data_IF_927470409687
#
_entry.id   IF_927470409687
#
_cell.length_a   1.000
_cell.length_b   1.000
_cell.length_c   1.000
_cell.angle_alpha   90.00
_cell.angle_beta   90.00
_cell.angle_gamma   90.00
#
_symmetry.space_group_name_H-M   'P 1'
#
loop_
_entity.id
_entity.type
_entity.pdbx_description
1 polymer ?
#
# COMPACT_ATOMS: atom_id res chain seq x y z
N UNK A 1 -2.97 -31.43 -22.83
CA UNK A 1 -1.83 -30.70 -22.39
C UNK A 1 -1.47 -29.24 -22.92
N UNK A 2 -0.99 -28.59 -22.01
CA UNK A 2 -0.65 -26.96 -22.46
C UNK A 2 1.11 -27.24 -23.04
N UNK A 3 1.13 -25.83 -23.51
CA UNK A 3 2.51 -25.97 -24.90
C UNK A 3 3.90 -25.26 -23.89
N UNK A 4 2.90 -23.86 -23.51
CA UNK A 4 3.69 -22.52 -22.57
C UNK A 4 3.52 -22.30 -21.16
N UNK A 5 4.41 -22.19 -20.70
CA UNK A 5 4.36 -21.78 -18.75
C UNK A 5 3.45 -20.89 -18.59
N UNK A 6 2.72 -19.82 -19.03
CA UNK A 6 1.71 -19.02 -18.65
C UNK A 6 0.36 -20.25 -18.82
N UNK A 7 0.20 -20.80 -19.86
CA UNK A 7 -0.91 -21.59 -19.88
C UNK A 7 -0.67 -22.53 -18.28
N UNK A 8 0.22 -23.46 -18.38
CA UNK A 8 0.62 -24.29 -17.06
C UNK A 8 0.17 -23.45 -15.69
N UNK A 9 0.53 -22.14 -15.75
CA UNK A 9 0.21 -21.69 -14.26
C UNK A 9 -1.59 -20.56 -14.20
N UNK A 10 -1.89 -20.97 -15.55
CA UNK A 10 -3.36 -20.33 -15.53
C UNK A 10 -2.93 -19.05 -15.14
N UNK A 11 -1.80 -18.52 -16.28
CA UNK A 11 -1.73 -16.60 -16.58
C UNK A 11 -2.65 -16.46 -17.11
N UNK A 12 -3.49 -15.56 -16.52
CA UNK A 12 -4.82 -14.85 -17.88
C UNK A 12 -3.84 -13.58 -18.24
N UNK A 13 -4.29 -13.02 -19.57
CA UNK A 13 -3.60 -11.45 -19.96
C UNK A 13 -4.38 -10.58 -19.63
N UNK A 14 -4.74 -10.32 -18.35
CA UNK A 14 -4.82 -8.92 -17.73
C UNK A 14 -4.70 -7.52 -18.87
N UNK A 15 -5.98 -7.39 -19.18
CA UNK A 15 -6.11 -6.11 -19.84
C UNK A 15 -6.24 -4.62 -18.32
N UNK A 16 -4.83 -4.45 -18.02
CA UNK A 16 -4.67 -3.67 -16.67
C UNK A 16 -5.57 -2.07 -17.26
N UNK A 17 -6.23 -1.65 -16.17
CA UNK A 17 -6.98 -0.20 -16.23
C UNK A 17 -5.58 1.18 -16.36
N UNK A 18 -5.93 2.06 -17.23
CA UNK A 18 -4.92 3.24 -17.20
C UNK A 18 -3.92 3.80 -15.89
N UNK A 19 -4.79 3.44 -14.76
CA UNK A 19 -3.95 3.61 -13.24
C UNK A 19 -3.14 2.79 -12.85
N UNK A 20 -3.19 1.17 -13.37
CA UNK A 20 -2.29 0.16 -13.35
C UNK A 20 -0.82 0.30 -13.76
N UNK A 21 0.03 0.15 -12.91
CA UNK A 21 -0.27 -0.33 -11.57
C UNK A 21 0.77 1.15 -10.37
N UNK A 22 -0.42 1.14 -9.47
CA UNK A 22 -0.35 2.21 -8.55
C UNK A 22 0.99 2.24 -7.80
N UNK A 23 1.51 1.21 -7.13
CA UNK A 23 2.57 0.61 -6.10
C UNK A 23 3.80 1.22 -6.81
N UNK A 24 3.96 1.13 -8.45
CA UNK A 24 5.09 1.77 -8.87
C UNK A 24 5.30 3.52 -8.65
N UNK A 25 4.11 3.53 -8.54
CA UNK A 25 4.43 5.15 -7.78
C UNK A 25 4.56 5.55 -6.33
N UNK A 26 4.42 4.98 -5.86
CA UNK A 26 4.01 4.68 -4.35
C UNK A 26 5.77 4.39 -3.78
N UNK A 27 6.41 3.43 -4.56
CA UNK A 27 7.64 3.31 -4.37
C UNK A 27 8.51 4.23 -4.89
N UNK A 28 8.10 5.05 -5.85
CA UNK A 28 9.13 6.12 -6.24
C UNK A 28 8.99 7.64 -5.35
N UNK A 29 7.98 7.58 -4.43
CA UNK A 29 8.35 8.62 -3.46
C UNK A 29 9.23 9.01 -2.51
N UNK A 30 9.44 10.18 -2.49
CA UNK A 30 10.32 10.83 -1.39
C UNK A 30 9.64 11.39 -0.19
N UNK A 31 10.54 11.70 0.83
CA UNK A 31 10.39 12.05 1.57
C UNK A 31 10.42 13.89 1.56
N UNK A 32 10.28 14.35 0.14
CA UNK A 32 9.93 15.66 0.08
C UNK A 32 8.19 15.62 0.10
N UNK A 33 7.44 15.53 -0.63
CA UNK A 33 5.82 15.19 -0.25
C UNK A 33 5.70 14.77 1.00
N UNK A 34 4.26 15.73 1.94
CA UNK A 34 3.64 14.92 2.99
C UNK A 34 3.20 13.57 2.67
N UNK A 35 2.91 13.24 1.43
CA UNK A 35 2.52 11.57 1.45
C UNK A 35 3.53 10.83 1.52
N UNK A 36 5.09 11.22 0.51
CA UNK A 36 6.14 10.23 0.54
C UNK A 36 6.32 10.13 1.95
N UNK A 37 6.35 11.51 3.25
CA UNK A 37 6.70 11.50 4.47
C UNK A 37 5.66 10.22 5.35
N UNK A 38 4.22 10.40 5.33
CA UNK A 38 3.25 9.61 5.45
C UNK A 38 3.58 7.82 5.32
N UNK A 39 3.84 8.20 4.15
CA UNK A 39 4.31 6.77 3.62
C UNK A 39 5.29 6.07 4.22
N UNK A 40 6.70 6.37 4.09
CA UNK A 40 7.77 6.17 5.14
C UNK A 40 7.11 5.91 6.20
N UNK A 41 6.66 6.83 6.85
CA UNK A 41 6.40 6.53 8.40
C UNK A 41 4.99 5.28 8.82
N UNK A 42 4.37 4.73 7.83
CA UNK A 42 3.47 4.33 7.70
C UNK A 42 4.27 2.82 7.20
N UNK A 43 5.12 2.81 6.73
CA UNK A 43 6.11 1.49 6.67
C UNK A 43 6.44 0.93 7.80
N UNK A 44 7.10 2.43 8.63
CA UNK A 44 8.44 1.56 9.88
C UNK A 44 6.76 1.54 10.95
N UNK A 45 5.90 2.18 11.31
CA UNK A 45 4.68 2.05 11.95
C UNK A 45 4.71 0.10 11.82
N UNK A 46 4.14 -0.18 10.30
CA UNK A 46 3.91 -1.44 10.35
C UNK A 46 4.67 -2.63 10.34
N UNK A 47 5.99 -2.31 10.01
CA UNK A 47 7.27 -3.47 10.10
C UNK A 47 7.32 -3.40 11.97
N UNK A 48 6.85 -2.13 12.50
CA UNK A 48 6.95 -2.49 13.93
C UNK A 48 5.79 -3.21 14.71
N UNK A 49 4.71 -2.77 14.19
CA UNK A 49 3.74 -3.02 15.36
C UNK A 49 2.80 -4.35 14.68
N UNK A 50 2.98 -4.92 13.02
CA UNK A 50 2.27 -6.19 12.64
C UNK A 50 2.97 -7.30 13.38
N UNK A 51 3.76 -7.33 13.47
CA UNK A 51 4.22 -8.93 14.18
C UNK A 51 3.82 -8.82 16.11
N UNK A 52 3.87 -7.33 16.77
CA UNK A 52 4.03 -7.57 17.60
C UNK A 52 1.91 -7.60 17.99
N UNK A 53 0.88 -6.93 16.92
CA UNK A 53 -0.20 -7.71 16.76
C UNK A 53 -0.71 -9.03 17.07
N UNK A 54 0.37 -9.55 15.61
CA UNK A 54 0.03 -10.87 15.33
C UNK A 54 0.55 -11.89 16.26
N UNK A 55 1.14 -11.67 17.16
CA UNK A 55 1.62 -12.74 18.34
C UNK A 55 1.15 -11.89 19.57
N UNK A 56 0.45 -10.99 19.48
CA UNK A 56 -0.67 -10.34 21.01
C UNK A 56 -1.87 -11.53 21.62
N UNK A 57 -1.67 -11.90 23.02
CA UNK A 57 -3.12 -12.41 23.18
C UNK A 57 -3.98 -12.06 23.16
N UNK A 58 -3.99 -10.52 23.26
CA UNK A 58 -5.45 -9.72 22.61
C UNK A 58 -5.08 -9.16 21.76
N UNK A 59 -5.54 -9.47 20.78
CA UNK A 59 -5.32 -8.91 19.14
C UNK A 59 -6.09 -7.49 19.31
N UNK A 60 -7.35 -7.45 19.93
CA UNK A 60 -8.32 -5.84 19.69
C UNK A 60 -7.83 -4.77 20.33
N UNK A 61 -6.63 -4.98 21.71
CA UNK A 61 -6.33 -3.77 22.25
C UNK A 61 -4.92 -3.49 21.68
N UNK A 62 -4.33 -4.51 21.14
CA UNK A 62 -3.05 -4.24 20.29
C UNK A 62 -3.33 -3.41 18.92
N UNK A 63 -4.01 -4.12 18.17
CA UNK A 63 -4.73 -3.38 17.12
C UNK A 63 -5.51 -1.99 17.34
N UNK A 64 -5.58 -1.44 18.71
CA UNK A 64 -6.25 -0.33 18.75
C UNK A 64 -5.01 0.75 18.88
N UNK A 65 -4.08 0.15 19.96
CA UNK A 65 -2.80 0.71 19.57
C UNK A 65 -2.19 1.03 18.24
N UNK A 66 -1.91 -0.28 17.65
CA UNK A 66 -1.38 -0.28 16.32
C UNK A 66 -1.91 0.96 15.44
N UNK A 67 -3.60 0.97 15.35
CA UNK A 67 -4.19 2.02 15.06
C UNK A 67 -3.81 3.54 15.00
N UNK A 68 -3.80 3.91 16.32
CA UNK A 68 -3.25 5.21 16.65
C UNK A 68 -2.30 5.17 16.38
N UNK A 69 -1.45 4.76 16.56
CA UNK A 69 0.50 5.06 16.29
C UNK A 69 -0.16 5.07 14.45
N UNK A 70 -0.55 3.97 13.67
CA UNK A 70 -1.06 4.21 12.47
C UNK A 70 -1.37 5.65 11.85
N UNK A 71 -2.44 6.32 12.85
CA UNK A 71 -3.34 7.63 12.20
C UNK A 71 -2.30 8.67 12.77
N UNK A 72 -1.64 8.42 13.63
CA UNK A 72 -0.60 9.78 14.16
C UNK A 72 0.51 9.76 12.82
N UNK A 73 0.49 9.10 12.08
CA UNK A 73 1.16 9.17 10.54
C UNK A 73 0.75 9.84 9.90
N UNK A 74 -0.63 10.07 9.65
CA UNK A 74 -1.14 10.89 9.01
C UNK A 74 -1.71 10.19 7.36
N UNK A 75 -1.98 8.97 7.44
CA UNK A 75 -2.41 8.21 6.13
C UNK A 75 -3.32 8.69 4.94
N UNK A 76 -3.86 10.21 5.23
CA UNK A 76 -4.66 10.90 4.70
C UNK A 76 -3.51 11.82 3.53
N UNK A 77 -2.33 11.94 4.31
CA UNK A 77 -1.70 12.77 3.27
C UNK A 77 -1.34 11.87 2.01
N UNK A 78 -0.76 10.67 2.04
CA UNK A 78 -0.47 9.84 1.47
C UNK A 78 -1.73 9.64 0.09
N UNK A 79 -2.59 9.13 0.95
CA UNK A 79 -4.31 8.36 0.00
C UNK A 79 -4.55 10.15 -0.93
N UNK A 80 -4.25 11.16 -0.25
CA UNK A 80 -4.50 12.23 -1.08
C UNK A 80 -3.67 12.08 -2.28
N UNK A 81 -2.19 12.44 -2.00
CA UNK A 81 -1.31 11.90 -3.37
C UNK A 81 -2.03 10.99 -4.24
N UNK A 82 -1.98 9.94 -4.07
CA UNK A 82 -2.33 8.76 -4.16
C UNK A 82 -3.64 8.65 -5.73
N UNK A 83 -4.35 9.07 -4.66
CA UNK A 83 -5.79 9.83 -5.29
C UNK A 83 -5.90 10.65 -6.29
N UNK A 84 -4.57 12.06 -6.58
CA UNK A 84 -3.54 12.43 -7.49
C UNK A 84 -3.30 12.11 -8.76
N UNK A 85 -2.75 10.96 -8.34
CA UNK A 85 -1.89 10.08 -9.65
C UNK A 85 -2.94 9.54 -10.06
N UNK A 86 -4.00 8.92 -9.50
CA UNK A 86 -4.71 7.62 -9.93
C UNK A 86 -5.77 8.56 -10.88
N UNK A 87 -6.32 9.96 -10.20
CA UNK A 87 -7.00 11.03 -11.53
C UNK A 87 -5.96 10.74 -12.36
N UNK A 88 -4.79 10.98 -12.50
CA UNK A 88 -3.88 11.99 -13.72
C UNK A 88 -3.78 10.71 -14.44
N UNK A 89 -3.82 9.19 -14.28
CA UNK A 89 -3.50 8.04 -14.95
C UNK A 89 -5.19 7.83 -15.68
N UNK A 90 -5.98 8.01 -14.93
CA UNK A 90 -7.16 8.04 -15.38
C UNK A 90 -7.69 8.49 -16.53
N UNK A 91 -6.85 10.05 -16.72
CA UNK A 91 -7.20 11.07 -17.13
C UNK A 91 -8.75 12.02 -16.95
N UNK A 92 -9.30 12.22 -15.90
CA UNK A 92 -9.76 12.92 -15.02
C UNK A 92 -9.22 13.85 -14.75
#
# INVERSE_FOLDING_TARGET
>A
GVTTYPEMIGSVNEHNAPWFPMYSYSNSMTTATKGGVAWVKMGEVKHEWLPKVVMAKDFDSSWADYMKKYNSCKPEDFLAEMQAELLRRAGK
#
